data_IF_919033345345
#
_entry.id   IF_919033345345
#
_cell.length_a   1.000
_cell.length_b   1.000
_cell.length_c   1.000
_cell.angle_alpha   90.00
_cell.angle_beta   90.00
_cell.angle_gamma   90.00
#
_symmetry.space_group_name_H-M   'P 1'
#
loop_
_entity.id
_entity.type
_entity.pdbx_description
1 polymer ?
#
# COMPACT_ATOMS: atom_id res chain seq x y z
N UNK A 1 -12.56 33.72 8.96
CA UNK A 1 -12.58 34.21 7.13
C UNK A 1 -14.26 33.80 7.34
N UNK A 2 -15.21 34.55 7.36
CA UNK A 2 -16.62 34.03 6.97
C UNK A 2 -17.07 34.88 5.28
N UNK A 3 -18.41 33.51 4.99
CA UNK A 3 -18.69 34.10 3.29
C UNK A 3 -17.62 34.62 2.22
N UNK A 4 -16.98 32.89 2.26
CA UNK A 4 -15.99 32.77 0.99
C UNK A 4 -17.08 32.18 0.16
N UNK A 5 -17.41 33.14 -1.37
CA UNK A 5 -17.78 33.03 -2.88
C UNK A 5 -17.21 32.32 -4.15
N UNK A 6 -17.50 31.19 -4.43
CA UNK A 6 -16.94 30.89 -5.54
C UNK A 6 -17.73 30.56 -6.74
N UNK A 7 -17.14 31.11 -7.80
CA UNK A 7 -18.37 30.26 -9.17
C UNK A 7 -17.02 29.74 -10.28
N UNK A 8 -17.48 28.93 -11.19
CA UNK A 8 -16.88 28.19 -11.81
C UNK A 8 -16.88 28.95 -13.60
N UNK A 9 -16.02 29.54 -14.40
CA UNK A 9 -16.13 30.05 -15.36
C UNK A 9 -15.70 28.72 -16.38
N UNK A 10 -16.18 28.77 -17.49
CA UNK A 10 -15.84 27.40 -18.49
C UNK A 10 -16.27 27.83 -19.87
N UNK A 11 -15.34 28.69 -20.36
CA UNK A 11 -15.44 29.77 -21.71
C UNK A 11 -16.15 30.95 -21.61
N UNK A 12 -17.03 31.03 -22.04
CA UNK A 12 -18.23 32.17 -21.98
C UNK A 12 -19.25 31.91 -20.81
N UNK A 13 -19.46 30.49 -20.37
CA UNK A 13 -20.42 29.82 -19.66
C UNK A 13 -19.98 30.50 -17.83
N UNK A 14 -20.52 30.66 -16.96
CA UNK A 14 -20.22 31.15 -15.43
C UNK A 14 -21.42 30.65 -14.92
N UNK A 15 -21.08 29.76 -13.97
CA UNK A 15 -22.06 29.08 -12.96
C UNK A 15 -22.78 30.14 -12.02
N UNK A 16 -23.65 29.79 -11.18
CA UNK A 16 -23.83 30.55 -9.88
C UNK A 16 -23.40 30.60 -9.44
N UNK A 17 -23.23 31.58 -8.14
CA UNK A 17 -22.29 31.84 -7.13
C UNK A 17 -22.56 31.00 -6.16
N UNK A 18 -21.64 29.89 -5.55
CA UNK A 18 -22.06 28.96 -3.93
C UNK A 18 -20.99 29.57 -3.17
N UNK A 19 -21.68 29.46 -1.66
CA UNK A 19 -20.60 29.76 -0.66
C UNK A 19 -19.98 28.36 -0.25
N UNK A 20 -18.73 28.97 -0.38
CA UNK A 20 -17.57 27.71 -0.03
C UNK A 20 -17.73 27.38 1.64
N UNK A 21 -18.54 26.36 1.96
CA UNK A 21 -18.17 26.25 3.43
C UNK A 21 -16.41 25.55 3.53
N UNK A 22 -16.00 25.73 4.43
CA UNK A 22 -14.26 25.42 4.39
C UNK A 22 -14.52 23.76 4.48
N UNK A 23 -13.79 23.66 3.68
CA UNK A 23 -13.70 21.94 3.70
C UNK A 23 -13.10 21.73 1.83
N UNK A 24 -12.31 20.36 1.97
CA UNK A 24 -11.98 19.78 0.25
C UNK A 24 -13.08 19.46 0.20
N UNK A 25 -13.28 19.70 -1.56
CA UNK A 25 -14.61 19.32 -2.10
C UNK A 25 -14.75 17.66 -2.08
N UNK A 26 -15.52 17.10 -1.50
CA UNK A 26 -15.67 15.77 -1.30
C UNK A 26 -15.73 15.41 -2.79
N UNK A 27 -14.95 13.93 -3.44
CA UNK A 27 -14.72 13.86 -4.54
C UNK A 27 -13.69 13.94 -5.26
N UNK A 28 -13.10 14.88 -5.30
CA UNK A 28 -11.83 15.33 -5.83
C UNK A 28 -10.76 14.28 -5.85
N UNK A 29 -9.98 14.01 -6.80
CA UNK A 29 -9.16 13.20 -6.52
C UNK A 29 -7.43 14.20 -5.48
N UNK A 30 -7.83 15.41 -5.64
CA UNK A 30 -6.48 16.11 -4.64
C UNK A 30 -6.87 15.80 -2.97
N UNK A 31 -8.53 16.09 -3.24
CA UNK A 31 -8.85 16.64 -1.42
C UNK A 31 -7.96 15.48 -0.63
N UNK A 32 -7.68 14.05 -0.65
CA UNK A 32 -6.74 13.22 0.48
C UNK A 32 -5.68 14.12 0.45
N UNK A 33 -5.00 14.17 -0.74
CA UNK A 33 -3.64 14.63 -0.82
C UNK A 33 -3.24 15.88 -0.13
N UNK A 34 -3.87 17.13 -0.45
CA UNK A 34 -4.08 18.21 0.27
C UNK A 34 -4.60 18.57 2.04
N UNK A 35 -5.57 16.99 2.30
CA UNK A 35 -5.66 16.95 4.02
C UNK A 35 -4.60 16.43 4.41
N UNK A 36 -3.56 15.04 4.05
CA UNK A 36 -2.50 14.76 4.36
C UNK A 36 -1.46 15.47 3.97
N UNK A 37 -1.23 16.50 3.73
CA UNK A 37 -0.17 17.66 3.40
C UNK A 37 -0.69 18.55 4.87
N UNK A 38 -2.19 18.67 4.98
CA UNK A 38 -2.60 20.00 6.07
C UNK A 38 -2.22 19.12 7.49
N UNK A 39 -2.38 17.98 7.84
CA UNK A 39 -2.20 17.20 8.85
C UNK A 39 -0.83 16.66 9.32
N UNK A 40 0.08 16.89 7.94
CA UNK A 40 1.34 16.01 8.05
C UNK A 40 1.91 16.71 9.25
N UNK A 41 2.16 18.10 9.75
CA UNK A 41 3.01 18.81 10.69
C UNK A 41 2.91 17.47 11.83
N UNK A 42 1.51 17.51 12.22
CA UNK A 42 1.82 16.35 13.68
C UNK A 42 2.37 15.54 13.60
N UNK A 43 2.81 14.78 12.78
CA UNK A 43 3.06 13.61 12.39
C UNK A 43 4.88 13.92 12.49
N UNK A 44 5.20 15.12 11.66
CA UNK A 44 6.75 15.30 11.76
C UNK A 44 7.12 16.31 13.06
N UNK A 45 6.38 16.15 14.29
CA UNK A 45 6.76 16.61 15.37
C UNK A 45 7.37 15.70 16.32
N UNK A 46 6.08 13.99 15.94
CA UNK A 46 6.75 12.83 16.60
C UNK A 46 7.05 12.00 15.71
N UNK A 47 7.71 11.49 14.68
CA UNK A 47 7.96 10.53 13.84
C UNK A 47 8.41 9.19 14.63
N UNK A 48 8.71 9.01 15.46
CA UNK A 48 9.16 7.70 16.19
C UNK A 48 7.38 6.85 16.69
N UNK A 49 6.39 7.66 17.36
CA UNK A 49 5.14 7.24 17.92
C UNK A 49 4.24 8.27 17.68
N UNK A 50 3.46 8.43 16.63
CA UNK A 50 3.28 9.10 15.96
C UNK A 50 2.89 8.45 14.40
N UNK A 51 1.28 7.67 14.37
CA UNK A 51 1.38 7.15 12.78
C UNK A 51 0.17 7.77 12.78
N UNK A 52 0.28 7.70 11.14
CA UNK A 52 -1.67 8.39 10.32
C UNK A 52 -1.48 7.26 9.23
N UNK A 53 -2.92 7.39 8.99
CA UNK A 53 -3.29 6.99 7.22
C UNK A 53 -4.78 7.54 7.42
N UNK A 54 -4.86 8.01 6.27
CA UNK A 54 -5.95 9.31 6.13
C UNK A 54 -6.00 10.36 7.49
N UNK A 55 -7.06 9.81 7.77
CA UNK A 55 -7.88 10.79 9.18
C UNK A 55 -8.08 10.03 10.16
N UNK A 56 -6.99 8.74 10.14
CA UNK A 56 -7.01 7.92 11.58
C UNK A 56 -5.32 8.76 11.71
N UNK A 57 -5.25 8.84 13.19
CA UNK A 57 -4.26 9.14 14.21
C UNK A 57 -4.29 7.85 15.38
N UNK A 58 -2.38 7.25 15.11
CA UNK A 58 -2.42 6.44 15.99
C UNK A 58 -0.99 7.23 16.69
N UNK A 59 -1.18 7.30 18.09
CA UNK A 59 0.22 6.79 19.06
C UNK A 59 0.22 5.48 19.66
N UNK A 60 1.63 5.67 19.75
CA UNK A 60 2.34 4.09 20.46
C UNK A 60 2.92 4.53 21.50
N UNK A 61 3.25 4.42 22.59
CA UNK A 61 4.33 4.52 23.63
C UNK A 61 4.42 2.80 23.97
N UNK A 62 5.71 2.39 24.75
CA UNK A 62 6.93 1.54 25.14
C UNK A 62 7.08 1.99 26.46
N UNK A 63 6.95 1.35 27.94
CA UNK A 63 6.99 1.60 28.66
C UNK A 63 7.73 0.44 29.98
N UNK A 64 8.13 0.67 30.96
CA UNK A 64 8.09 -0.70 31.70
C UNK A 64 6.82 -1.02 32.89
N UNK A 65 6.37 -0.22 32.96
CA UNK A 65 4.79 -0.05 33.71
C UNK A 65 3.82 0.66 33.10
N UNK A 66 2.49 0.21 33.12
CA UNK A 66 0.90 1.04 32.73
C UNK A 66 0.80 2.38 32.77
N UNK A 67 1.47 2.90 34.65
CA UNK A 67 0.97 4.34 34.55
C UNK A 67 2.40 5.30 34.01
N UNK A 68 3.75 4.40 33.90
CA UNK A 68 4.44 5.41 32.80
C UNK A 68 4.28 5.96 31.30
N UNK A 69 3.23 5.22 30.81
CA UNK A 69 2.86 4.70 29.45
C UNK A 69 1.85 5.63 29.51
N UNK A 70 0.65 5.85 30.77
CA UNK A 70 -0.74 6.67 30.31
C UNK A 70 -0.03 7.97 30.53
N UNK A 71 0.93 7.95 31.73
CA UNK A 71 1.57 9.26 31.02
C UNK A 71 1.96 10.06 30.07
N UNK A 72 2.93 9.10 30.04
CA UNK A 72 3.48 9.63 28.02
C UNK A 72 2.38 10.39 27.23
N UNK A 73 1.27 9.22 27.33
CA UNK A 73 0.08 8.84 26.36
C UNK A 73 -1.16 10.46 26.75
N UNK A 74 -0.89 10.87 27.88
CA UNK A 74 -1.39 12.15 28.37
C UNK A 74 -0.62 13.12 27.87
N UNK A 75 0.67 13.15 28.15
CA UNK A 75 1.33 14.78 27.43
C UNK A 75 1.32 14.56 25.74
N UNK A 76 0.99 12.69 25.24
CA UNK A 76 0.98 13.18 23.97
C UNK A 76 -0.49 13.48 23.20
N UNK A 77 -1.54 13.29 24.16
CA UNK A 77 -2.63 13.65 23.75
C UNK A 77 -3.04 15.09 23.87
N UNK A 78 -2.61 15.75 24.97
CA UNK A 78 -2.25 17.37 25.63
C UNK A 78 -1.67 18.14 24.31
N UNK A 79 -0.23 17.67 23.42
CA UNK A 79 0.40 18.00 22.25
C UNK A 79 -0.65 17.82 21.29
N UNK A 80 -1.55 17.11 20.95
CA UNK A 80 -2.56 16.96 19.93
C UNK A 80 -3.69 17.71 19.86
N UNK A 81 -3.92 17.52 21.04
CA UNK A 81 -5.21 18.87 21.29
C UNK A 81 -4.98 20.24 20.81
N UNK A 82 -3.64 20.73 21.71
CA UNK A 82 -3.02 22.03 21.97
C UNK A 82 -2.90 22.10 20.32
N UNK A 83 -2.43 21.27 19.53
CA UNK A 83 -1.92 21.83 17.87
C UNK A 83 -3.15 21.73 17.08
N UNK A 84 -4.69 20.56 18.08
CA UNK A 84 -5.63 20.76 17.04
C UNK A 84 -6.19 21.94 17.22
N UNK A 85 -6.31 22.63 18.21
CA UNK A 85 -7.11 23.79 18.50
C UNK A 85 -6.05 25.81 18.34
N UNK A 86 -4.73 25.35 18.04
CA UNK A 86 -4.24 26.09 16.91
C UNK A 86 -4.54 25.91 15.82
N UNK A 87 -5.06 24.68 14.77
CA UNK A 87 -4.27 24.45 13.40
C UNK A 87 -6.54 24.20 12.97
N UNK A 88 -7.41 24.47 13.81
CA UNK A 88 -9.42 24.38 14.06
C UNK A 88 -8.99 23.06 13.20
N UNK A 89 -8.51 21.88 14.08
CA UNK A 89 -8.83 20.27 13.58
C UNK A 89 -9.64 20.09 15.45
N UNK A 90 -10.81 19.45 14.81
CA UNK A 90 -11.71 19.37 16.11
C UNK A 90 -11.32 17.27 16.43
N UNK A 91 -10.97 16.89 17.93
CA UNK A 91 -11.16 15.60 17.52
C UNK A 91 -12.27 14.95 18.77
N UNK A 92 -12.74 13.90 18.25
CA UNK A 92 -14.09 13.47 18.72
C UNK A 92 -13.88 12.60 19.97
N UNK A 93 -13.82 12.71 21.21
CA UNK A 93 -13.22 11.45 22.17
C UNK A 93 -14.05 10.10 22.58
N UNK A 94 -15.20 10.28 21.53
CA UNK A 94 -16.53 8.91 21.29
C UNK A 94 -15.65 7.88 20.53
N UNK A 95 -14.68 8.67 19.83
CA UNK A 95 -14.06 8.16 18.41
C UNK A 95 -12.95 7.41 18.44
N UNK A 96 -12.16 8.04 19.92
CA UNK A 96 -11.01 7.31 19.81
C UNK A 96 -10.99 6.51 21.16
N UNK A 97 -10.17 5.14 20.18
CA UNK A 97 -10.01 3.82 20.97
C UNK A 97 -8.30 3.80 21.71
N UNK A 98 -8.51 3.50 22.78
CA UNK A 98 -7.38 3.12 23.78
C UNK A 98 -7.53 2.00 23.80
N UNK A 99 -5.52 0.71 23.69
CA UNK A 99 -5.67 -0.32 24.28
C UNK A 99 -3.99 -0.37 24.53
N UNK A 100 -3.98 -1.35 25.80
CA UNK A 100 -3.16 -1.71 26.54
C UNK A 100 -2.44 -2.75 25.92
N UNK A 101 -1.25 -3.31 25.30
CA UNK A 101 -0.50 -4.31 24.71
C UNK A 101 0.37 -4.85 26.20
N UNK A 102 -0.31 -6.00 26.88
CA UNK A 102 0.59 -6.41 28.23
C UNK A 102 0.62 -8.05 27.94
N UNK A 103 1.59 -8.41 28.74
CA UNK A 103 1.76 -9.92 28.71
C UNK A 103 1.58 -10.69 30.10
N UNK A 104 0.97 -9.20 30.89
CA UNK A 104 0.11 -9.58 32.49
C UNK A 104 -0.82 -10.63 32.36
N UNK A 105 -0.81 -11.11 33.49
CA UNK A 105 -2.40 -12.61 33.65
C UNK A 105 -2.92 -11.52 34.32
N UNK A 106 -2.52 -10.51 34.70
CA UNK A 106 -4.16 -9.45 34.79
C UNK A 106 -4.31 -8.67 34.19
N UNK A 107 -6.00 -9.01 34.46
CA UNK A 107 -6.75 -8.32 33.04
C UNK A 107 -7.88 -7.42 33.32
N UNK A 108 -7.11 -7.27 35.13
CA UNK A 108 -8.17 -5.82 36.21
C UNK A 108 -7.71 -4.78 35.57
N UNK A 109 -6.56 -4.13 35.52
CA UNK A 109 -5.73 -2.99 35.68
C UNK A 109 -5.84 -2.68 34.09
N UNK A 110 -6.50 -1.74 34.09
CA UNK A 110 -6.52 -1.07 32.38
C UNK A 110 -6.89 0.08 32.52
N UNK A 111 -5.93 1.36 33.06
CA UNK A 111 -5.87 2.75 33.38
C UNK A 111 -6.49 3.70 32.06
N UNK A 112 -7.60 4.63 32.61
CA UNK A 112 -7.13 5.53 31.30
C UNK A 112 -6.18 6.14 31.21
N UNK A 113 -6.73 6.97 29.46
CA UNK A 113 -5.26 8.23 29.36
C UNK A 113 -6.58 9.57 29.34
N UNK A 114 -6.02 10.58 30.08
CA UNK A 114 -7.03 11.91 30.32
C UNK A 114 -5.75 13.17 29.74
N UNK A 115 -6.46 13.98 29.38
CA UNK A 115 -5.85 15.55 28.70
C UNK A 115 -6.78 16.32 29.61
N UNK A 116 -6.41 16.49 31.75
CA UNK A 116 -7.66 17.26 31.91
C UNK A 116 -7.56 18.54 31.44
N UNK A 117 -6.97 19.53 31.23
CA UNK A 117 -6.80 20.75 30.28
C UNK A 117 -7.13 20.91 29.21
N UNK A 118 -7.89 20.04 29.02
CA UNK A 118 -9.02 19.58 27.81
C UNK A 118 -10.03 19.10 27.64
N UNK A 119 -10.24 18.88 29.18
CA UNK A 119 -11.51 17.51 29.57
C UNK A 119 -12.03 16.70 28.63
N UNK A 120 -10.62 15.88 28.09
CA UNK A 120 -10.42 14.83 27.21
C UNK A 120 -9.76 13.21 27.91
N UNK A 121 -10.58 12.39 27.87
CA UNK A 121 -10.88 11.77 28.43
C UNK A 121 -10.96 10.30 27.78
N UNK A 122 -9.66 9.51 27.34
CA UNK A 122 -10.02 8.21 26.46
C UNK A 122 -10.28 6.85 27.69
N UNK A 123 -11.01 6.08 28.09
CA UNK A 123 -11.39 5.06 28.83
C UNK A 123 -10.76 3.59 27.72
N UNK A 124 -9.90 2.76 28.65
CA UNK A 124 -9.51 1.19 27.64
C UNK A 124 -10.89 0.70 28.29
N UNK A 125 -11.67 -0.13 26.62
CA UNK A 125 -12.61 -0.53 26.76
C UNK A 125 -12.40 -2.56 27.23
N UNK A 126 -12.26 -3.07 28.32
CA UNK A 126 -11.97 -4.29 28.52
C UNK A 126 -12.10 -5.45 27.64
N UNK A 127 -11.36 -6.04 27.26
CA UNK A 127 -12.19 -7.24 26.70
C UNK A 127 -12.25 -7.19 25.09
N UNK A 128 -12.09 -6.11 24.57
CA UNK A 128 -12.37 -5.73 23.37
C UNK A 128 -10.49 -6.07 22.48
N UNK A 129 -11.04 -6.22 21.41
CA UNK A 129 -9.60 -6.15 20.54
C UNK A 129 -9.92 -4.89 19.43
N UNK A 130 -8.51 -3.45 19.60
CA UNK A 130 -8.66 -2.25 18.41
C UNK A 130 -8.70 -2.86 17.75
N UNK A 131 -9.20 -2.06 16.52
CA UNK A 131 -8.93 -2.12 14.91
C UNK A 131 -8.20 -1.23 14.41
N UNK A 132 -7.22 -1.70 13.78
CA UNK A 132 -6.68 -0.54 12.93
C UNK A 132 -6.44 -1.06 11.79
N UNK A 133 -6.54 0.08 10.42
CA UNK A 133 -6.27 -0.71 9.12
C UNK A 133 -6.77 -2.16 8.84
N UNK A 134 -7.96 -2.36 9.35
CA UNK A 134 -8.43 -3.65 9.42
C UNK A 134 -8.26 -4.55 9.88
N UNK A 135 -6.83 -4.51 10.21
CA UNK A 135 -6.51 -5.91 11.57
C UNK A 135 -6.63 -5.43 13.11
N UNK A 136 -7.05 -6.54 13.49
CA UNK A 136 -7.97 -6.41 15.20
C UNK A 136 -6.61 -6.97 15.95
N UNK A 137 -6.03 -6.46 16.61
CA UNK A 137 -4.92 -6.33 17.57
C UNK A 137 -5.95 -6.34 19.15
N UNK A 138 -5.39 -8.11 19.75
CA UNK A 138 -5.55 -8.19 21.08
C UNK A 138 -4.68 -7.80 22.38
N UNK A 139 -5.39 -7.57 23.12
CA UNK A 139 -4.49 -7.22 24.21
C UNK A 139 -2.78 -8.17 24.62
N UNK A 140 -3.27 -9.50 24.46
CA UNK A 140 -1.72 -10.13 24.09
C UNK A 140 -1.04 -10.20 22.51
N UNK A 141 -1.62 -9.72 21.44
CA UNK A 141 -1.05 -10.05 20.41
C UNK A 141 -1.07 -11.35 19.68
N UNK A 142 -1.89 -11.80 20.13
CA UNK A 142 -2.66 -13.19 19.62
C UNK A 142 -2.89 -13.53 18.65
N UNK A 143 -3.84 -12.48 17.98
CA UNK A 143 -4.44 -12.26 17.04
C UNK A 143 -5.69 -13.42 16.32
N UNK A 144 -5.81 -14.44 17.69
CA UNK A 144 -6.86 -14.96 17.59
C UNK A 144 -8.39 -14.17 17.14
N UNK A 145 -8.72 -13.12 17.60
CA UNK A 145 -9.83 -12.23 17.14
C UNK A 145 -9.90 -11.99 16.02
N UNK A 146 -8.78 -11.84 15.24
CA UNK A 146 -8.44 -10.95 13.87
C UNK A 146 -8.86 -12.41 12.88
N UNK A 147 -7.86 -13.53 13.32
CA UNK A 147 -8.08 -14.97 12.14
C UNK A 147 -9.54 -15.10 12.18
N UNK A 148 -9.95 -15.26 13.83
CA UNK A 148 -11.44 -15.58 13.73
C UNK A 148 -12.80 -14.67 12.90
N UNK A 149 -12.61 -13.08 12.73
CA UNK A 149 -13.13 -12.60 12.38
C UNK A 149 -12.80 -12.38 10.93
N UNK A 150 -11.59 -12.78 10.26
CA UNK A 150 -11.76 -13.52 8.67
C UNK A 150 -11.74 -14.50 8.15
N UNK A 151 -11.69 -15.44 9.15
CA UNK A 151 -12.35 -16.99 8.77
C UNK A 151 -13.92 -16.38 8.62
N UNK A 152 -14.46 -16.29 9.36
CA UNK A 152 -16.34 -16.00 9.10
C UNK A 152 -16.41 -15.05 8.08
N UNK A 153 -15.84 -13.96 7.83
CA UNK A 153 -15.96 -13.30 6.42
C UNK A 153 -15.86 -13.77 5.41
N UNK A 154 -14.56 -15.01 5.29
CA UNK A 154 -14.08 -15.70 4.09
C UNK A 154 -14.91 -17.13 4.15
N UNK A 155 -16.04 -17.46 5.19
CA UNK A 155 -17.04 -18.54 5.00
C UNK A 155 -18.43 -17.91 4.13
N UNK A 156 -18.32 -16.84 4.35
CA UNK A 156 -19.85 -16.37 3.33
C UNK A 156 -19.42 -16.19 2.20
N UNK A 157 -18.09 -15.98 1.96
CA UNK A 157 -17.64 -15.99 0.80
C UNK A 157 -17.79 -17.27 -0.04
N UNK A 158 -16.99 -18.13 0.73
CA UNK A 158 -16.92 -19.77 -0.03
C UNK A 158 -18.59 -20.36 -0.19
N UNK A 159 -19.51 -19.89 1.01
CA UNK A 159 -20.75 -20.29 0.82
C UNK A 159 -21.14 -19.83 -0.75
N UNK A 160 -21.02 -18.65 -1.41
CA UNK A 160 -21.78 -18.18 -2.67
C UNK A 160 -20.43 -18.69 -3.38
N UNK A 161 -19.12 -19.30 -3.08
CA UNK A 161 -18.65 -20.14 -4.55
C UNK A 161 -19.59 -21.57 -4.15
N UNK A 162 -20.09 -22.23 -3.19
CA UNK A 162 -20.69 -23.30 -3.04
C UNK A 162 -21.96 -23.01 -4.14
N UNK A 163 -22.34 -22.50 -3.85
CA UNK A 163 -23.51 -21.88 -4.89
C UNK A 163 -23.33 -22.01 -6.30
N UNK A 164 -22.24 -21.69 -6.59
CA UNK A 164 -21.73 -21.31 -8.05
C UNK A 164 -21.14 -22.86 -8.80
N UNK A 165 -21.06 -23.56 -7.61
CA UNK A 165 -20.74 -24.94 -7.86
C UNK A 165 -21.35 -26.21 -8.36
N UNK A 166 -22.66 -25.52 -8.75
CA UNK A 166 -23.82 -27.17 -9.12
C UNK A 166 -23.20 -28.02 -10.42
N UNK A 167 -23.51 -29.47 -9.81
CA UNK A 167 -22.97 -29.83 -11.01
C UNK A 167 -23.84 -30.20 -12.36
N UNK A 168 -24.40 -29.45 -12.05
CA UNK A 168 -25.92 -29.73 -13.44
C UNK A 168 -25.47 -28.44 -14.30
N UNK A 169 -25.05 -27.41 -13.50
CA UNK A 169 -25.23 -25.63 -14.38
C UNK A 169 -23.94 -24.80 -13.79
N UNK A 170 -23.12 -25.10 -13.26
CA UNK A 170 -21.92 -25.03 -12.04
C UNK A 170 -21.31 -23.97 -13.02
N UNK A 171 -20.34 -23.03 -12.23
CA UNK A 171 -18.74 -23.24 -12.80
C UNK A 171 -17.56 -24.43 -13.08
N UNK A 172 -16.76 -23.85 -14.22
CA UNK A 172 -16.46 -24.84 -14.30
C UNK A 172 -15.35 -25.12 -12.88
N UNK A 173 -14.68 -26.63 -12.50
CA UNK A 173 -13.74 -26.34 -11.90
C UNK A 173 -12.79 -25.34 -11.74
N UNK A 174 -11.89 -25.38 -12.75
CA UNK A 174 -10.40 -23.86 -12.91
C UNK A 174 -11.16 -22.60 -12.84
N UNK A 175 -12.86 -22.32 -13.00
CA UNK A 175 -12.88 -20.93 -12.44
C UNK A 175 -13.41 -20.96 -10.93
N UNK A 176 -13.81 -21.86 -10.26
CA UNK A 176 -14.06 -21.69 -9.07
C UNK A 176 -12.71 -22.19 -8.03
N UNK A 177 -11.94 -22.61 -8.83
CA UNK A 177 -10.03 -22.78 -8.16
C UNK A 177 -10.31 -21.20 -8.33
N UNK A 178 -10.25 -20.56 -9.49
CA UNK A 178 -9.77 -19.41 -9.79
C UNK A 178 -10.59 -18.87 -8.68
N UNK A 179 -11.63 -18.23 -8.45
CA UNK A 179 -12.19 -17.51 -7.55
C UNK A 179 -11.96 -17.72 -6.04
N UNK A 180 -12.01 -19.00 -6.03
CA UNK A 180 -11.02 -19.18 -4.20
C UNK A 180 -9.42 -18.75 -4.20
N UNK A 181 -9.06 -19.00 -5.16
CA UNK A 181 -7.59 -18.33 -5.07
C UNK A 181 -7.30 -16.34 -4.83
N UNK A 182 -8.79 -15.86 -5.58
CA UNK A 182 -8.28 -14.52 -5.75
C UNK A 182 -9.42 -13.57 -4.66
N UNK A 183 -10.81 -14.47 -4.19
CA UNK A 183 -11.65 -14.00 -3.56
C UNK A 183 -11.77 -14.33 -2.13
N UNK A 184 -11.27 -15.93 -1.78
CA UNK A 184 -11.16 -16.28 -0.08
C UNK A 184 -9.98 -16.35 -0.06
N UNK A 185 -8.84 -16.69 -0.64
CA UNK A 185 -7.34 -16.82 0.15
C UNK A 185 -6.74 -15.07 0.41
N UNK A 186 -7.32 -14.04 -0.17
CA UNK A 186 -6.97 -12.81 0.14
C UNK A 186 -7.45 -12.29 1.45
N UNK A 187 -8.59 -12.96 1.26
CA UNK A 187 -9.50 -12.38 2.58
C UNK A 187 -9.02 -13.41 4.06
N UNK A 188 -8.33 -14.67 4.10
CA UNK A 188 -7.90 -15.37 4.86
C UNK A 188 -6.43 -14.77 5.73
N UNK A 189 -6.12 -14.49 4.66
CA UNK A 189 -4.31 -14.24 4.36
C UNK A 189 -4.16 -12.39 4.62
N UNK A 190 -5.35 -11.84 5.60
CA UNK A 190 -5.34 -10.22 5.49
C UNK A 190 -4.40 -10.05 6.51
N UNK A 191 -3.84 -9.14 6.42
CA UNK A 191 -2.79 -8.52 7.02
C UNK A 191 -1.54 -9.02 7.81
N UNK A 192 -1.42 -10.60 6.96
CA UNK A 192 -0.23 -11.48 7.70
C UNK A 192 1.07 -10.59 7.76
N UNK A 193 1.29 -9.82 6.95
CA UNK A 193 2.53 -9.12 7.80
C UNK A 193 2.42 -8.63 8.94
N UNK A 194 1.16 -8.15 9.30
CA UNK A 194 1.29 -7.66 10.59
C UNK A 194 1.28 -8.70 11.98
N UNK A 195 0.59 -9.45 11.37
CA UNK A 195 0.43 -10.50 12.64
C UNK A 195 1.14 -12.37 12.25
N UNK A 196 1.33 -12.85 11.09
CA UNK A 196 1.87 -13.80 10.98
C UNK A 196 3.49 -13.82 10.80
N UNK A 197 4.35 -14.66 12.06
CA UNK A 197 5.57 -14.67 12.63
C UNK A 197 6.05 -15.73 11.43
N UNK A 198 5.55 -16.55 10.78
CA UNK A 198 6.29 -17.63 10.74
C UNK A 198 6.37 -18.97 10.84
N UNK A 199 6.18 -20.44 10.90
CA UNK A 199 6.43 -21.16 11.68
C UNK A 199 7.11 -21.65 12.58
N UNK A 200 8.43 -21.00 12.52
CA UNK A 200 9.78 -20.43 13.27
C UNK A 200 9.86 -19.32 14.15
N UNK A 201 10.82 -18.96 15.22
CA UNK A 201 11.45 -18.27 15.96
C UNK A 201 12.56 -18.55 16.56
N UNK A 202 13.91 -17.59 16.56
CA UNK A 202 14.60 -17.87 17.22
C UNK A 202 14.43 -17.57 18.51
N UNK A 203 15.06 -18.33 19.40
CA UNK A 203 15.05 -18.01 20.92
C UNK A 203 16.30 -18.21 21.67
N UNK A 204 16.77 -16.79 22.47
CA UNK A 204 18.10 -16.57 22.78
C UNK A 204 18.01 -17.74 24.35
N UNK A 205 18.54 -18.31 24.70
CA UNK A 205 18.89 -18.80 26.08
C UNK A 205 19.68 -18.13 27.01
N UNK A 206 19.72 -17.19 27.71
CA UNK A 206 21.00 -16.56 27.86
C UNK A 206 21.63 -17.00 28.45
N UNK A 207 21.83 -18.40 29.25
CA UNK A 207 22.21 -18.99 29.91
C UNK A 207 23.35 -20.02 29.11
N UNK A 208 23.19 -19.88 28.31
CA UNK A 208 23.78 -20.95 27.35
C UNK A 208 24.64 -20.27 26.32
N UNK A 209 24.54 -18.79 26.11
CA UNK A 209 24.79 -18.44 24.69
C UNK A 209 24.54 -18.56 23.49
N UNK A 210 23.46 -19.98 23.65
CA UNK A 210 22.79 -20.44 22.64
C UNK A 210 21.53 -20.00 21.84
N UNK A 211 21.82 -19.91 20.56
CA UNK A 211 20.48 -19.54 19.86
C UNK A 211 19.89 -20.72 19.34
N UNK A 212 18.22 -21.08 19.87
CA UNK A 212 17.31 -22.02 19.25
C UNK A 212 16.55 -21.85 18.53
N UNK A 213 16.14 -22.93 17.54
CA UNK A 213 14.61 -22.56 16.65
C UNK A 213 13.48 -23.33 17.55
N UNK A 214 12.38 -22.70 17.54
CA UNK A 214 11.31 -22.63 18.32
C UNK A 214 9.88 -22.51 18.34
N UNK A 215 8.83 -23.54 17.47
CA UNK A 215 7.75 -23.02 17.06
C UNK A 215 6.93 -21.32 17.44
N UNK A 216 6.95 -20.47 16.36
CA UNK A 216 5.99 -19.44 16.89
C UNK A 216 4.41 -19.53 17.92
N UNK A 217 3.83 -21.25 17.70
CA UNK A 217 2.90 -21.34 18.29
C UNK A 217 1.42 -20.80 18.22
N UNK A 218 1.81 -20.32 16.68
CA UNK A 218 0.41 -20.12 15.69
C UNK A 218 -0.58 -21.06 14.87
N UNK A 219 -0.16 -22.08 15.30
CA UNK A 219 -0.93 -23.53 14.58
C UNK A 219 -2.33 -23.42 14.83
N UNK A 220 -2.71 -22.92 15.68
CA UNK A 220 -4.20 -23.08 15.84
C UNK A 220 -4.63 -21.94 14.74
N UNK A 221 -4.09 -20.77 14.60
CA UNK A 221 -4.68 -19.71 13.72
C UNK A 221 -4.45 -20.77 12.65
N UNK A 222 -3.35 -21.30 12.20
CA UNK A 222 -3.40 -22.16 10.74
C UNK A 222 -4.24 -23.13 10.38
N UNK A 223 -4.95 -23.60 11.80
CA UNK A 223 -5.60 -24.85 11.79
C UNK A 223 -7.27 -24.14 11.42
N UNK A 224 -7.58 -22.90 11.92
CA UNK A 224 -8.38 -22.23 11.54
C UNK A 224 -8.66 -21.65 10.06
N UNK A 225 -7.64 -21.24 9.80
CA UNK A 225 -7.72 -21.03 8.18
C UNK A 225 -7.91 -22.05 7.38
N UNK A 226 -7.24 -23.11 7.85
CA UNK A 226 -7.33 -24.54 7.19
C UNK A 226 -8.61 -25.25 6.76
N UNK A 227 -9.19 -25.42 8.24
CA UNK A 227 -10.96 -25.28 8.50
C UNK A 227 -11.56 -24.73 7.11
N UNK A 228 -11.22 -23.63 7.06
CA UNK A 228 -12.14 -22.77 5.93
C UNK A 228 -12.07 -23.09 4.81
N UNK A 229 -10.52 -22.96 4.50
CA UNK A 229 -10.20 -23.30 2.94
C UNK A 229 -10.72 -24.87 2.58
N UNK A 230 -10.65 -25.86 3.35
CA UNK A 230 -11.07 -26.84 3.38
C UNK A 230 -12.19 -27.19 2.88
N UNK A 231 -13.45 -26.67 3.20
CA UNK A 231 -14.85 -26.21 2.61
C UNK A 231 -14.86 -24.92 1.48
N UNK A 232 -13.64 -24.38 1.16
CA UNK A 232 -13.84 -24.03 -0.51
C UNK A 232 -13.17 -24.59 -1.27
N UNK A 233 -12.09 -25.45 -1.09
CA UNK A 233 -11.65 -26.40 -1.60
C UNK A 233 -12.52 -27.83 -2.27
N UNK A 234 -13.37 -27.91 -1.21
CA UNK A 234 -15.00 -29.17 -1.35
C UNK A 234 -15.73 -28.61 -2.33
N UNK A 235 -15.65 -27.29 -2.46
CA UNK A 235 -16.50 -26.88 -3.30
C UNK A 235 -15.94 -26.51 -4.37
N UNK A 236 -14.74 -26.44 -5.29
CA UNK A 236 -14.59 -26.99 -6.31
C UNK A 236 -14.37 -28.08 -6.80
N UNK A 237 -14.00 -29.08 -5.79
CA UNK A 237 -13.97 -30.65 -6.90
C UNK A 237 -15.23 -31.21 -6.58
N UNK A 238 -15.73 -32.07 -7.15
CA UNK A 238 -16.46 -32.87 -6.66
C UNK A 238 -16.28 -34.16 -5.95
N UNK A 239 -16.05 -33.97 -4.50
CA UNK A 239 -15.14 -34.97 -3.85
C UNK A 239 -15.67 -35.08 -2.91
N UNK A 240 -15.65 -36.79 -2.37
CA UNK A 240 -16.68 -37.14 -1.12
C UNK A 240 -16.12 -36.44 0.63
N UNK A 241 -17.02 -35.65 1.42
CA UNK A 241 -16.01 -35.44 2.38
C UNK A 241 -15.08 -35.87 3.17
N UNK A 242 -15.45 -37.62 2.87
CA UNK A 242 -13.72 -38.40 3.53
C UNK A 242 -12.58 -38.37 2.72
N UNK A 243 -12.63 -37.31 1.61
CA UNK A 243 -11.60 -37.46 0.69
C UNK A 243 -10.23 -36.91 1.95
N UNK A 244 -9.03 -37.89 1.76
CA UNK A 244 -8.05 -37.05 2.59
C UNK A 244 -7.55 -35.93 2.03
N UNK A 245 -7.41 -34.80 3.27
CA UNK A 245 -6.95 -33.46 3.14
C UNK A 245 -5.71 -33.34 1.90
N UNK A 246 -4.69 -33.82 2.17
CA UNK A 246 -3.45 -33.77 1.16
C UNK A 246 -4.06 -34.09 -0.19
N UNK A 247 -4.95 -35.22 -0.87
CA UNK A 247 -5.24 -35.14 -2.03
C UNK A 247 -6.29 -34.03 -2.09
N UNK A 248 -6.72 -33.27 -1.33
CA UNK A 248 -7.79 -31.85 -2.00
C UNK A 248 -6.98 -30.74 -2.10
N UNK A 249 -5.75 -30.61 -0.91
CA UNK A 249 -4.80 -29.94 -1.81
C UNK A 249 -4.24 -29.60 -3.23
N UNK A 250 -3.73 -30.79 -3.48
CA UNK A 250 -3.01 -31.61 -4.65
C UNK A 250 -3.59 -31.32 -5.51
N UNK A 251 -4.80 -31.79 -5.61
CA UNK A 251 -5.91 -31.86 -7.06
C UNK A 251 -6.45 -30.47 -7.41
N UNK A 252 -6.82 -29.70 -6.36
CA UNK A 252 -7.15 -28.18 -6.08
C UNK A 252 -6.43 -27.10 -6.72
N UNK A 253 -5.17 -27.50 -6.52
CA UNK A 253 -3.70 -26.07 -6.62
C UNK A 253 -4.04 -25.37 -5.67
N UNK A 254 -4.91 -25.45 -4.92
CA UNK A 254 -4.60 -24.01 -4.00
C UNK A 254 -4.27 -24.38 -2.56
N UNK A 255 -3.49 -23.34 -2.20
CA UNK A 255 -1.91 -23.70 -1.78
C UNK A 255 -2.48 -23.52 -0.60
N UNK A 256 -2.08 -24.45 0.60
CA UNK A 256 -2.44 -24.30 2.12
C UNK A 256 -2.25 -23.47 2.54
N UNK A 257 -2.40 -23.28 4.11
CA UNK A 257 -3.09 -22.06 5.00
C UNK A 257 -1.41 -21.57 5.25
N UNK A 258 -0.72 -22.41 5.49
CA UNK A 258 0.76 -22.51 5.73
C UNK A 258 1.55 -21.71 4.80
N UNK A 259 1.51 -22.37 3.27
CA UNK A 259 2.11 -21.85 2.18
C UNK A 259 1.83 -20.71 1.70
N UNK A 260 0.38 -20.35 2.14
CA UNK A 260 -0.30 -19.02 1.54
C UNK A 260 0.17 -17.82 2.72
N UNK A 261 0.65 -17.95 3.77
CA UNK A 261 0.78 -17.09 4.69
C UNK A 261 2.61 -16.73 4.58
N UNK A 262 3.33 -17.85 4.65
CA UNK A 262 4.93 -17.82 4.26
C UNK A 262 4.64 -17.08 3.02
N UNK A 263 4.00 -17.27 2.34
CA UNK A 263 4.46 -16.51 0.77
C UNK A 263 4.19 -15.10 0.54
N UNK A 264 3.06 -14.52 1.39
CA UNK A 264 2.86 -13.03 1.82
C UNK A 264 3.75 -12.66 3.16
N UNK A 265 4.65 -13.16 3.75
CA UNK A 265 5.62 -13.03 4.45
C UNK A 265 7.32 -12.90 3.49
N UNK A 266 7.27 -13.45 2.73
CA UNK A 266 8.21 -13.76 1.41
C UNK A 266 8.20 -12.83 0.62
N UNK A 267 6.97 -12.14 -0.10
CA UNK A 267 6.57 -11.07 -0.71
C UNK A 267 6.42 -9.67 0.11
N UNK A 268 6.52 -9.44 1.59
CA UNK A 268 6.81 -8.49 2.09
C UNK A 268 8.27 -8.38 2.81
N UNK A 269 8.79 -9.26 2.47
CA UNK A 269 10.43 -9.40 2.98
C UNK A 269 10.96 -8.90 1.64
N UNK A 270 10.67 -9.26 -0.02
CA UNK A 270 11.13 -8.64 -0.68
C UNK A 270 10.75 -7.49 -1.21
N UNK A 271 9.32 -6.80 -0.97
CA UNK A 271 9.13 -5.69 -0.88
C UNK A 271 9.82 -4.72 0.19
N UNK A 272 10.13 -4.90 1.34
CA UNK A 272 11.12 -4.41 2.23
C UNK A 272 12.53 -4.12 1.79
N UNK A 273 12.75 -5.16 0.93
CA UNK A 273 14.66 -4.79 0.06
C UNK A 273 14.28 -4.14 -1.50
N UNK A 274 13.42 -4.30 -1.56
CA UNK A 274 12.84 -3.47 -2.82
C UNK A 274 12.53 -2.07 -2.89
N UNK A 275 12.33 -1.90 -2.15
CA UNK A 275 12.37 -0.14 -1.49
C UNK A 275 13.62 0.74 -1.69
N UNK A 276 13.55 1.98 -2.42
CA UNK A 276 14.60 2.53 -2.14
C UNK A 276 15.13 2.73 -0.49
N UNK A 277 16.80 3.36 -0.82
CA UNK A 277 17.24 4.04 0.99
C UNK A 277 16.57 4.57 1.60
N UNK A 278 16.01 5.53 1.11
CA UNK A 278 15.47 7.15 1.46
C UNK A 278 14.15 6.42 1.77
N UNK A 279 13.51 5.35 1.82
CA UNK A 279 12.23 4.91 1.69
C UNK A 279 11.93 4.41 3.32
N UNK A 280 10.86 5.14 4.36
CA UNK A 280 10.61 5.04 5.68
C UNK A 280 11.15 3.50 6.14
N UNK A 281 10.55 2.48 5.32
CA UNK A 281 10.15 0.92 5.48
C UNK A 281 12.27 0.95 5.33
N UNK A 282 12.66 0.93 4.59
CA UNK A 282 13.88 0.64 4.71
C UNK A 282 14.30 1.00 5.90
N UNK A 283 14.42 1.69 6.84
CA UNK A 283 15.21 2.55 7.68
C UNK A 283 14.86 1.85 8.99
N UNK A 284 13.30 1.60 9.08
CA UNK A 284 12.90 0.83 10.20
C UNK A 284 13.46 -0.89 9.81
N UNK A 285 13.36 -1.50 8.84
CA UNK A 285 14.16 -2.86 8.09
C UNK A 285 15.29 -2.82 8.71
N UNK A 286 16.14 -1.94 8.61
CA UNK A 286 17.77 -1.59 8.92
C UNK A 286 17.83 -2.68 10.37
N UNK A 287 18.97 -3.05 10.26
CA UNK A 287 19.33 -3.66 11.57
C UNK A 287 20.53 -2.26 12.01
N UNK A 288 19.73 -2.11 13.25
CA UNK A 288 20.43 -0.93 13.81
C UNK A 288 21.32 -1.44 15.25
N UNK A 289 23.19 -1.21 15.12
CA UNK A 289 23.71 -1.41 15.75
C UNK A 289 23.43 -1.01 17.04
N UNK A 290 23.42 -1.81 18.04
CA UNK A 290 23.26 -1.06 19.46
C UNK A 290 24.30 -0.83 20.20
N UNK A 291 24.72 0.41 20.49
CA UNK A 291 25.72 0.26 21.22
C UNK A 291 25.91 -0.19 22.37
N UNK A 292 27.10 -0.94 22.99
CA UNK A 292 27.18 -1.89 24.17
C UNK A 292 26.76 -1.00 24.83
N UNK A 293 25.43 -1.94 25.70
CA UNK A 293 24.81 -1.25 26.91
C UNK A 293 26.28 -0.82 27.52
N UNK A 294 25.23 0.55 28.85
CA UNK A 294 26.86 0.47 29.53
C UNK A 294 27.08 -0.09 30.57
N UNK A 295 25.89 -1.44 31.13
CA UNK A 295 26.27 -2.44 31.92
C UNK A 295 26.46 -3.36 31.43
N UNK A 296 27.44 -4.64 31.71
CA UNK A 296 27.21 -5.96 31.47
C UNK A 296 25.65 -6.84 31.62
N UNK A 297 25.10 -7.07 30.18
CA UNK A 297 23.83 -7.60 30.96
C UNK A 297 22.72 -6.89 30.24
N UNK A 298 22.81 -6.05 29.27
CA UNK A 298 21.77 -5.07 28.54
C UNK A 298 21.36 -6.37 27.22
N UNK A 299 20.58 -6.63 26.89
CA UNK A 299 19.84 -7.61 25.83
C UNK A 299 19.70 -6.51 25.06
N UNK A 300 20.22 -7.11 24.04
CA UNK A 300 19.80 -6.17 22.68
C UNK A 300 18.22 -6.46 22.21
N UNK A 301 17.60 -5.39 22.15
CA UNK A 301 15.95 -5.83 22.08
C UNK A 301 15.49 -6.49 20.76
N UNK A 302 14.41 -7.17 21.36
CA UNK A 302 14.30 -8.21 19.98
C UNK A 302 13.72 -8.05 18.62
N UNK A 303 14.10 -8.39 17.91
CA UNK A 303 13.88 -8.23 16.31
C UNK A 303 12.41 -7.67 16.18
N UNK A 304 11.91 -6.38 15.35
CA UNK A 304 10.55 -6.53 14.97
C UNK A 304 9.88 -7.41 13.72
N UNK A 305 8.71 -7.93 13.85
CA UNK A 305 8.27 -8.61 12.55
C UNK A 305 8.82 -8.28 11.27
N UNK A 306 8.95 -6.87 11.14
CA UNK A 306 9.52 -6.25 10.20
C UNK A 306 10.79 -6.80 9.75
N UNK A 307 12.23 -6.19 10.48
CA UNK A 307 13.12 -6.68 10.37
C UNK A 307 13.42 -8.38 10.02
N UNK A 308 12.36 -9.21 10.62
CA UNK A 308 12.49 -10.75 10.45
C UNK A 308 11.95 -11.12 9.03
N UNK A 309 11.26 -9.84 8.60
CA UNK A 309 10.61 -10.84 7.32
C UNK A 309 11.74 -10.10 6.39
N UNK A 310 12.23 -8.95 6.76
CA UNK A 310 13.38 -8.34 5.88
C UNK A 310 14.55 -9.51 5.86
N UNK A 311 15.34 -9.97 6.61
CA UNK A 311 15.91 -11.22 6.47
C UNK A 311 15.85 -12.34 6.08
N UNK A 312 14.96 -12.94 5.76
CA UNK A 312 13.97 -13.85 4.88
C UNK A 312 14.87 -13.50 3.62
N UNK A 313 14.72 -12.14 2.87
CA UNK A 313 15.62 -12.25 1.13
C UNK A 313 17.05 -11.60 2.00
N UNK A 314 17.94 -12.09 0.85
CA UNK A 314 19.37 -11.92 0.57
C UNK A 314 19.61 -10.47 0.24
N UNK A 315 20.39 -9.69 0.46
CA UNK A 315 20.66 -8.39 0.18
C UNK A 315 20.94 -8.06 -1.31
N UNK A 316 20.25 -7.73 -1.94
CA UNK A 316 20.46 -6.87 -3.33
C UNK A 316 20.10 -5.36 -3.88
N UNK A 317 20.85 -5.24 -4.73
CA UNK A 317 21.04 -3.79 -5.26
C UNK A 317 19.52 -2.84 -5.10
N UNK A 318 19.48 -2.35 -4.69
CA UNK A 318 17.83 -1.24 -4.19
C UNK A 318 17.84 -0.29 -5.30
N UNK A 319 16.71 -0.32 -5.85
CA UNK A 319 16.60 0.95 -6.98
C UNK A 319 16.70 1.97 -6.30
N UNK A 320 17.65 2.85 -7.03
CA UNK A 320 17.66 4.59 -6.61
C UNK A 320 16.58 5.07 -6.95
N UNK A 321 15.85 5.96 -6.29
CA UNK A 321 15.27 6.92 -6.87
C UNK A 321 15.56 7.73 -7.29
N UNK A 322 15.55 8.05 -8.85
CA UNK A 322 16.30 9.12 -9.34
C UNK A 322 15.41 10.36 -8.79
N UNK A 323 15.93 11.32 -8.78
CA UNK A 323 14.96 12.19 -7.91
C UNK A 323 14.87 12.93 -9.63
N UNK A 324 13.14 13.21 -9.45
CA UNK A 324 13.19 14.10 -10.96
C UNK A 324 13.72 15.29 -11.17
N UNK A 325 14.62 15.30 -11.70
CA UNK A 325 15.54 16.36 -12.45
C UNK A 325 14.24 17.01 -13.35
N UNK A 326 13.52 17.62 -12.50
CA UNK A 326 12.76 19.15 -14.03
C UNK A 326 13.52 19.68 -13.85
N UNK A 327 14.03 19.69 -15.56
CA UNK A 327 15.07 20.75 -15.77
C UNK A 327 14.39 22.11 -15.40
N UNK A 328 15.49 23.14 -15.12
CA UNK A 328 14.97 24.29 -14.80
C UNK A 328 14.50 24.87 -15.96
N UNK A 329 13.31 25.43 -16.25
CA UNK A 329 12.36 26.34 -16.90
C UNK A 329 12.43 25.40 -18.57
N UNK A 330 12.16 24.34 -18.54
CA UNK A 330 11.43 23.10 -19.87
C UNK A 330 10.24 23.04 -19.29
N UNK A 331 8.97 24.01 -19.47
CA UNK A 331 7.75 23.76 -19.66
C UNK A 331 7.42 22.93 -20.96
N UNK A 332 6.16 22.49 -21.40
CA UNK A 332 6.53 21.68 -22.40
C UNK A 332 6.26 23.04 -23.62
N UNK A 333 7.11 22.70 -25.03
CA UNK A 333 7.19 23.93 -26.02
C UNK A 333 5.85 24.61 -26.09
N UNK A 334 4.70 23.48 -26.09
CA UNK A 334 3.53 24.18 -26.86
C UNK A 334 2.56 25.07 -25.86
N UNK A 335 3.06 25.28 -24.19
CA UNK A 335 1.97 25.98 -23.65
C UNK A 335 0.85 25.67 -23.48
N UNK A 336 -0.46 26.61 -23.46
CA UNK A 336 -1.41 26.26 -23.08
C UNK A 336 -1.99 26.94 -24.55
N UNK A 337 -1.22 27.14 -25.76
CA UNK A 337 -1.71 27.88 -26.48
C UNK A 337 -2.98 26.72 -27.82
N UNK A 338 -2.85 27.17 -29.04
CA UNK A 338 -3.83 26.93 -29.90
C UNK A 338 -3.53 25.20 -30.32
N UNK A 339 -3.88 24.16 -30.88
CA UNK A 339 -3.86 22.81 -31.34
C UNK A 339 -2.73 23.70 -32.65
N UNK A 340 -3.19 24.74 -33.34
CA UNK A 340 -1.89 25.17 -34.84
C UNK A 340 -0.55 25.41 -34.45
N UNK A 341 -0.71 26.81 -33.14
CA UNK A 341 0.25 27.18 -32.73
C UNK A 341 1.75 26.37 -31.71
N UNK A 342 0.52 25.23 -31.15
CA UNK A 342 1.39 24.39 -30.30
C UNK A 342 2.35 23.37 -31.33
N UNK A 343 1.41 23.07 -32.57
CA UNK A 343 2.24 22.09 -34.08
C UNK A 343 4.06 23.21 -34.12
N UNK A 344 3.29 24.80 -34.66
CA UNK A 344 4.43 25.61 -34.95
C UNK A 344 5.69 25.34 -34.03
N UNK A 345 5.03 25.55 -32.63
CA UNK A 345 6.34 25.72 -31.37
C UNK A 345 7.02 24.81 -31.55
N UNK A 346 6.05 23.07 -31.85
CA UNK A 346 7.01 22.01 -31.78
C UNK A 346 7.42 21.44 -32.75
N UNK A 347 7.44 22.09 -33.85
CA UNK A 347 8.34 21.84 -35.05
C UNK A 347 9.70 23.04 -34.86
N UNK A 348 9.29 24.40 -34.53
CA UNK A 348 10.50 25.13 -34.21
C UNK A 348 11.29 24.20 -33.22
N UNK A 349 10.58 23.98 -32.14
CA UNK A 349 11.71 23.49 -30.97
C UNK A 349 12.39 21.68 -31.24
N UNK A 350 11.75 21.31 -32.23
CA UNK A 350 11.95 19.91 -32.91
C UNK A 350 13.38 20.21 -33.97
N UNK A 351 13.58 21.46 -34.48
CA UNK A 351 14.61 22.51 -35.25
C UNK A 351 16.30 22.27 -34.31
N UNK A 352 15.85 23.19 -32.97
CA UNK A 352 16.77 23.39 -31.66
C UNK A 352 17.58 22.40 -31.41
N UNK A 353 17.15 20.72 -31.84
CA UNK A 353 17.62 19.43 -31.08
C UNK A 353 18.40 19.08 -31.67
N UNK A 354 19.95 18.17 -31.13
CA UNK A 354 20.91 17.81 -31.77
C UNK A 354 20.49 16.56 -32.71
N UNK A 355 21.23 16.42 -33.94
CA UNK A 355 20.66 15.22 -35.04
C UNK A 355 20.91 13.89 -34.24
N UNK A 356 21.54 13.69 -33.55
CA UNK A 356 21.92 12.48 -32.29
C UNK A 356 20.69 12.07 -32.14
N UNK A 357 19.39 13.26 -31.96
CA UNK A 357 18.16 12.88 -30.96
C UNK A 357 17.45 11.16 -31.68
N UNK A 358 16.95 11.11 -30.89
CA UNK A 358 15.87 10.12 -30.84
C UNK A 358 14.59 9.81 -30.54
N UNK A 359 13.29 10.93 -31.30
CA UNK A 359 11.89 10.85 -31.36
C UNK A 359 11.54 10.12 -30.85
N UNK A 360 10.29 9.22 -29.93
CA UNK A 360 9.37 7.88 -29.73
C UNK A 360 8.02 8.44 -29.85
N UNK A 361 7.65 8.62 -30.96
CA UNK A 361 5.78 9.15 -30.96
C UNK A 361 4.93 7.56 -30.28
N UNK A 362 3.79 8.21 -29.42
CA UNK A 362 3.37 6.86 -29.53
C UNK A 362 1.55 7.40 -29.12
N UNK A 363 0.70 6.25 -29.95
CA UNK A 363 -0.74 6.78 -29.79
C UNK A 363 -1.53 5.53 -29.18
N UNK A 364 -2.38 5.64 -29.09
CA UNK A 364 -3.77 4.68 -28.41
C UNK A 364 -5.01 5.53 -29.65
N UNK A 365 -5.42 4.19 -29.86
CA UNK A 365 -7.06 3.77 -30.37
C UNK A 365 -7.89 3.02 -29.99
N UNK A 366 -9.07 3.39 -29.87
CA UNK A 366 -10.19 2.42 -29.22
C UNK A 366 -11.55 2.09 -30.29
N UNK A 367 -11.48 0.67 -30.95
CA UNK A 367 -12.55 0.66 -31.47
C UNK A 367 -13.84 0.41 -30.67
N UNK A 368 -15.53 0.18 -31.35
CA UNK A 368 -16.27 0.77 -31.10
C UNK A 368 -16.79 -0.76 -29.65
N UNK A 369 -15.99 -1.23 -29.62
CA UNK A 369 -16.25 -2.72 -29.01
C UNK A 369 -15.01 -2.51 -28.51
N UNK A 370 -14.75 -1.57 -27.70
CA UNK A 370 -14.18 -1.25 -26.10
C UNK A 370 -12.27 -1.86 -26.21
N UNK A 371 -12.48 -2.32 -27.18
CA UNK A 371 -11.17 -2.98 -27.37
C UNK A 371 -9.83 -1.74 -27.64
N UNK A 372 -8.72 -1.78 -27.05
CA UNK A 372 -8.13 -0.49 -27.43
C UNK A 372 -6.69 -0.80 -28.25
N UNK A 373 -5.78 -0.56 -29.19
CA UNK A 373 -4.38 -0.71 -29.72
C UNK A 373 -3.44 0.56 -29.38
N UNK A 374 -2.26 0.08 -29.14
CA UNK A 374 -1.47 0.57 -29.06
C UNK A 374 -0.13 1.09 -30.15
N UNK A 375 0.22 1.71 -30.72
CA UNK A 375 0.95 1.82 -31.43
C UNK A 375 2.03 3.24 -31.26
N UNK A 376 3.67 2.70 -31.49
CA UNK A 376 4.86 3.86 -31.45
C UNK A 376 5.69 3.46 -32.79
N UNK A 377 6.40 4.79 -33.03
CA UNK A 377 7.24 5.29 -33.95
C UNK A 377 8.62 6.24 -33.66
N UNK A 378 9.54 5.54 -34.11
CA UNK A 378 10.97 5.81 -33.55
C UNK A 378 11.59 6.34 -34.67
N UNK A 379 11.50 7.91 -34.92
CA UNK A 379 12.41 8.85 -35.33
C UNK A 379 14.01 9.41 -35.14
N UNK A 380 14.53 9.46 -36.29
CA UNK A 380 16.38 9.97 -36.13
C UNK A 380 16.05 11.01 -37.33
N UNK A 381 16.69 12.67 -37.04
CA UNK A 381 16.63 13.40 -37.55
C UNK A 381 15.62 12.64 -39.01
N UNK A 382 14.61 13.40 -38.60
CA UNK A 382 13.40 13.27 -39.10
C UNK A 382 12.85 11.75 -39.99
N UNK A 383 13.79 10.73 -39.75
CA UNK A 383 13.53 9.96 -40.60
C UNK A 383 13.16 8.56 -39.56
N UNK A 384 12.32 8.24 -39.93
CA UNK A 384 11.81 6.91 -39.36
C UNK A 384 12.48 5.28 -39.27
N UNK A 385 13.34 5.01 -38.02
CA UNK A 385 13.90 4.44 -37.98
C UNK A 385 13.11 2.82 -37.63
N UNK A 386 11.98 3.05 -37.09
CA UNK A 386 11.21 1.83 -36.10
C UNK A 386 10.21 2.07 -35.74
N UNK A 387 8.93 1.32 -36.22
CA UNK A 387 7.27 1.50 -35.38
C UNK A 387 7.18 -0.10 -35.01
N UNK A 388 6.15 0.03 -33.97
CA UNK A 388 5.79 -1.37 -33.15
C UNK A 388 4.24 -0.79 -32.58
N UNK A 389 3.26 -1.94 -33.18
CA UNK A 389 1.81 -2.08 -32.55
C UNK A 389 1.69 -3.30 -31.63
N UNK A 390 0.61 -2.91 -30.96
CA UNK A 390 0.03 -3.82 -30.38
C UNK A 390 -1.73 -3.88 -29.40
N UNK A 391 -2.34 -4.76 -29.33
CA UNK A 391 -3.45 -4.97 -28.76
C UNK A 391 -3.30 -4.71 -27.49
N UNK A 392 -4.44 -4.36 -26.46
CA UNK A 392 -5.13 -4.21 -25.26
C UNK A 392 -6.83 -5.06 -25.56
N UNK A 393 -7.01 -5.76 -24.25
CA UNK A 393 -8.26 -6.31 -23.82
C UNK A 393 -9.32 -4.97 -24.04
N UNK A 394 -10.19 -4.81 -22.83
CA UNK A 394 -10.79 -4.05 -22.71
C UNK A 394 -10.14 -3.05 -21.42
N UNK A 395 -9.78 -1.85 -22.25
CA UNK A 395 -9.05 -0.75 -21.73
C UNK A 395 -9.17 0.72 -22.33
N UNK A 396 -8.28 1.44 -21.77
CA UNK A 396 -8.67 3.09 -22.02
C UNK A 396 -7.96 3.26 -23.44
N UNK A 397 -8.11 4.57 -24.17
CA UNK A 397 -7.17 4.98 -24.95
C UNK A 397 -5.96 5.47 -24.32
N UNK A 398 -5.72 6.02 -22.92
CA UNK A 398 -4.98 6.05 -22.18
C UNK A 398 -3.44 5.31 -21.85
N UNK A 399 -4.15 4.32 -21.58
CA UNK A 399 -3.64 2.76 -20.99
C UNK A 399 -2.60 2.22 -22.82
N UNK A 400 -3.74 2.29 -23.89
CA UNK A 400 -2.87 1.97 -24.88
C UNK A 400 -1.83 2.94 -25.28
N UNK A 401 -2.00 4.53 -25.16
CA UNK A 401 -0.70 5.56 -25.11
C UNK A 401 0.00 5.39 -24.28
N UNK A 402 0.06 4.56 -22.95
CA UNK A 402 1.29 4.58 -21.76
C UNK A 402 1.90 3.21 -22.38
N UNK A 403 1.47 2.55 -22.58
CA UNK A 403 2.17 0.73 -23.46
C UNK A 403 2.62 1.32 -24.94
N UNK A 404 2.32 1.87 -25.32
CA UNK A 404 2.91 2.43 -27.09
C UNK A 404 4.39 3.21 -26.71
N UNK A 405 4.07 4.41 -25.57
CA UNK A 405 5.48 5.07 -25.55
C UNK A 405 6.48 3.79 -24.52
N UNK A 406 6.08 3.02 -23.78
CA UNK A 406 6.89 2.75 -23.19
C UNK A 406 7.57 1.36 -23.31
N UNK A 407 6.71 0.35 -24.55
CA UNK A 407 7.41 -0.10 -25.53
C UNK A 407 8.53 0.74 -26.71
N UNK A 408 7.91 1.75 -27.21
CA UNK A 408 8.55 2.61 -27.79
C UNK A 408 9.63 2.87 -27.18
N UNK A 409 9.79 3.52 -25.61
CA UNK A 409 11.36 3.38 -24.94
C UNK A 409 12.15 2.41 -25.11
N UNK A 410 11.44 1.27 -24.49
CA UNK A 410 12.08 -0.02 -24.40
C UNK A 410 12.98 -0.45 -25.76
N UNK A 411 12.45 -0.36 -26.74
CA UNK A 411 13.16 -0.16 -28.17
C UNK A 411 13.68 0.75 -28.58
N UNK A 412 14.09 1.96 -28.36
CA UNK A 412 14.71 3.07 -28.44
C UNK A 412 16.12 2.61 -27.99
N UNK A 413 16.27 2.68 -26.58
CA UNK A 413 17.37 2.08 -25.83
C UNK A 413 17.71 0.66 -26.18
N UNK A 414 17.41 0.03 -27.17
CA UNK A 414 17.98 -1.01 -27.61
C UNK A 414 18.61 -0.88 -28.75
N UNK A 415 17.79 -0.03 -29.73
CA UNK A 415 18.68 0.58 -30.52
C UNK A 415 20.13 1.27 -30.70
N UNK A 416 19.99 2.31 -29.45
CA UNK A 416 20.98 3.31 -28.91
C UNK A 416 20.64 3.24 -27.78
N UNK A 417 21.43 2.39 -26.99
CA UNK A 417 21.85 2.45 -25.28
C UNK A 417 23.03 4.09 -25.24
N UNK A 418 22.31 4.75 -24.21
CA UNK A 418 23.30 5.85 -23.81
C UNK A 418 22.85 7.48 -24.67
N UNK A 419 21.48 7.10 -25.64
CA UNK A 419 21.34 8.65 -26.15
C UNK A 419 20.18 9.31 -25.24
N UNK A 420 20.42 10.68 -25.37
CA UNK A 420 18.56 11.09 -25.13
C UNK A 420 17.38 10.90 -25.89
N UNK A 421 16.36 10.35 -25.53
CA UNK A 421 15.11 9.71 -26.21
C UNK A 421 14.31 10.76 -25.54
N UNK A 422 13.34 11.52 -26.69
CA UNK A 422 12.30 11.92 -26.63
C UNK A 422 11.23 11.27 -26.93
N UNK A 423 10.41 11.35 -25.48
CA UNK A 423 8.82 10.66 -25.96
C UNK A 423 7.84 11.50 -25.99
N UNK A 424 7.14 11.38 -26.96
CA UNK A 424 5.81 12.31 -27.53
C UNK A 424 4.67 11.65 -27.21
N UNK A 425 4.04 12.00 -26.33
CA UNK A 425 2.54 11.52 -26.10
C UNK A 425 1.26 12.25 -26.35
N UNK A 426 0.18 12.49 -26.94
CA UNK A 426 -0.50 12.98 -27.38
C UNK A 426 -1.46 13.48 -26.56
N UNK A 427 -2.29 12.63 -25.79
CA UNK A 427 -2.72 12.84 -24.81
C UNK A 427 -3.24 12.32 -23.17
N UNK A 428 -2.06 12.97 -22.65
CA UNK A 428 -1.86 13.01 -20.91
C UNK A 428 -2.67 14.56 -21.09
N UNK A 429 -3.83 14.44 -20.07
CA UNK A 429 -4.81 15.30 -19.59
C UNK A 429 -4.15 16.81 -19.62
N UNK A 430 -5.20 17.89 -19.62
CA UNK A 430 -4.53 19.52 -20.20
C UNK A 430 -3.65 20.25 -19.38
N UNK A 431 -2.83 20.36 -20.23
CA UNK A 431 -1.51 21.24 -19.49
C UNK A 431 -0.37 20.24 -18.53
N UNK A 432 0.03 19.50 -20.02
CA UNK A 432 1.85 19.08 -19.98
C UNK A 432 2.19 18.18 -20.80
N UNK A 433 2.67 18.27 -22.26
CA UNK A 433 3.78 17.55 -22.52
C UNK A 433 4.93 17.26 -21.63
N UNK A 434 4.91 15.77 -21.45
CA UNK A 434 5.91 15.42 -20.31
C UNK A 434 7.30 15.08 -21.44
N UNK A 435 8.00 15.96 -21.11
CA UNK A 435 9.71 15.11 -22.19
C UNK A 435 10.28 14.52 -21.31
N UNK A 436 9.84 12.79 -20.78
CA UNK A 436 11.09 11.87 -20.06
C UNK A 436 12.31 12.06 -21.15
N UNK A 437 13.35 12.63 -20.54
CA UNK A 437 15.09 12.71 -20.88
C UNK A 437 15.00 11.26 -19.53
N UNK A 438 15.07 9.71 -20.42
CA UNK A 438 16.05 9.18 -19.79
C UNK A 438 17.85 9.39 -20.27
N UNK A 439 18.80 9.03 -19.28
CA UNK A 439 20.10 9.19 -19.34
C UNK A 439 20.20 7.82 -19.33
#
# INVERSE_FOLDING_TARGET
MEDRQARVRLEDIVTKTKNIKCGSPQGSPLSPILFILYIADIFLQDTEHRFGYADDICVLRTGRSLEEIVEKLGEDLSQILGWGAEHKVKFNPEKCELKHFTRSRDNTHSPEVAAPEFDFTIPEQPGTAVRWLEVWFDRKLIFSHHVKKRTTQASVVVHHIRNLANTRRGSSAASLQKAVTTCVLPVLTYGAEAWYAGSTKSRKIASLAKTETVPTRQEHLLDEISRVLGGAIRAVLPVRQTTPKETLYRDSGVSTARVALEQSRYRFGHRLRAVDTEHPLARRAARRPYPPGRRYGELQPARTRLQLAAELIPEFPRPHYTPRQYLPNRGPPTGNKSKKEAAELFRAWLKELPDSRVMVYSDGSKSTNGAVGWGYAIYRNGKKIHQGKGRLGLAEVFDGEAEGATHGLIQACRIRPGQVIHVCVDKMCPKRLSLCSAK
#
